data_IF_678724712272
#
_entry.id   IF_678724712272
#
_cell.length_a   1.000
_cell.length_b   1.000
_cell.length_c   1.000
_cell.angle_alpha   90.00
_cell.angle_beta   90.00
_cell.angle_gamma   90.00
#
_symmetry.space_group_name_H-M   'P 1'
#
loop_
_entity.id
_entity.type
_entity.pdbx_description
1 polymer ?
#
# COMPACT_ATOMS: atom_id res chain seq x y z
N UNK A 1 -0.83 23.05 -0.61
CA UNK A 1 0.86 22.40 -0.50
C UNK A 1 1.34 22.16 -1.79
N UNK A 2 0.68 21.21 -2.28
CA UNK A 2 0.99 20.64 -3.73
C UNK A 2 0.48 21.29 -4.97
N UNK A 3 -0.59 21.97 -4.95
CA UNK A 3 -1.29 22.74 -6.41
C UNK A 3 -0.31 23.94 -6.81
N UNK A 4 -0.62 25.01 -6.20
CA UNK A 4 0.44 25.46 -6.91
C UNK A 4 1.39 25.15 -7.43
N UNK A 5 2.57 24.50 -7.12
CA UNK A 5 3.91 24.23 -7.53
C UNK A 5 3.68 23.18 -8.89
N UNK A 6 2.75 22.61 -8.57
CA UNK A 6 2.55 21.71 -10.21
C UNK A 6 1.65 22.18 -11.30
N UNK A 7 1.24 23.08 -10.85
CA UNK A 7 0.26 23.93 -12.15
C UNK A 7 1.00 24.95 -13.15
N UNK A 8 2.11 25.76 -12.16
CA UNK A 8 3.19 26.41 -13.11
C UNK A 8 3.81 25.11 -13.47
N UNK A 9 4.91 24.54 -13.44
CA UNK A 9 5.51 23.71 -13.92
C UNK A 9 5.59 22.96 -15.17
N UNK A 10 6.34 23.06 -15.93
CA UNK A 10 6.28 22.44 -17.34
C UNK A 10 7.30 21.07 -17.02
N UNK A 11 6.73 19.83 -16.77
CA UNK A 11 7.41 18.68 -15.87
C UNK A 11 8.31 18.16 -16.75
N UNK A 12 8.08 18.40 -18.35
CA UNK A 12 8.98 17.70 -19.87
C UNK A 12 10.76 18.97 -19.39
N UNK A 13 10.46 20.40 -18.96
CA UNK A 13 11.88 20.93 -18.85
C UNK A 13 12.26 21.01 -17.51
N UNK A 14 11.77 20.53 -16.94
CA UNK A 14 12.91 20.21 -15.37
C UNK A 14 13.78 19.98 -15.53
N UNK A 15 14.81 20.25 -14.51
CA UNK A 15 16.60 19.93 -14.54
C UNK A 15 16.23 18.65 -13.27
N UNK A 16 17.41 18.39 -13.68
CA UNK A 16 17.79 16.80 -12.57
C UNK A 16 16.93 16.95 -10.71
N UNK A 17 17.89 18.37 -10.74
CA UNK A 17 18.12 18.65 -9.30
C UNK A 17 17.00 19.03 -9.24
N UNK A 18 16.05 19.72 -9.97
CA UNK A 18 14.60 20.42 -9.75
C UNK A 18 13.59 19.39 -9.72
N UNK A 19 13.68 18.02 -9.92
CA UNK A 19 13.17 17.32 -10.13
C UNK A 19 13.36 16.72 -8.20
N UNK A 20 14.51 16.37 -7.91
CA UNK A 20 14.65 15.82 -6.78
C UNK A 20 14.43 17.06 -5.53
N UNK A 21 14.41 18.28 -5.74
CA UNK A 21 13.56 19.14 -4.54
C UNK A 21 12.36 18.90 -4.73
N UNK A 22 11.79 18.98 -6.09
CA UNK A 22 10.02 18.43 -6.09
C UNK A 22 9.59 17.55 -5.07
N UNK A 23 10.52 15.96 -5.32
CA UNK A 23 10.20 15.29 -4.82
C UNK A 23 10.27 15.19 -2.98
N UNK A 24 11.33 15.80 -2.88
CA UNK A 24 11.63 16.26 -1.27
C UNK A 24 10.16 17.18 -0.98
N UNK A 25 10.11 18.33 -1.76
CA UNK A 25 8.76 18.83 -1.04
C UNK A 25 7.77 18.38 -1.01
N UNK A 26 7.37 17.51 -1.63
CA UNK A 26 6.08 16.76 -1.47
C UNK A 26 6.18 15.52 -0.86
N UNK A 27 7.11 15.40 0.13
CA UNK A 27 6.98 14.19 1.19
C UNK A 27 6.08 14.59 2.18
N UNK A 28 6.41 15.65 2.26
CA UNK A 28 5.25 16.05 3.85
C UNK A 28 4.29 16.00 3.47
N UNK A 29 3.24 16.58 2.12
CA UNK A 29 2.30 16.25 1.93
C UNK A 29 1.48 15.00 1.62
N UNK A 30 2.68 14.35 0.81
CA UNK A 30 2.46 12.62 0.68
C UNK A 30 1.37 11.74 1.92
N UNK A 31 2.96 12.15 2.90
CA UNK A 31 2.98 11.42 4.25
C UNK A 31 1.42 11.80 5.50
N UNK A 32 1.17 13.13 4.62
CA UNK A 32 -0.05 13.92 5.96
C UNK A 32 -1.15 13.19 4.84
N UNK A 33 -1.33 13.16 3.62
CA UNK A 33 -2.42 12.41 2.83
C UNK A 33 -2.84 10.89 3.03
N UNK A 34 -1.55 10.22 3.48
CA UNK A 34 -1.19 8.84 3.83
C UNK A 34 -1.87 8.83 5.10
N UNK A 35 -1.28 9.20 6.27
CA UNK A 35 -2.05 9.79 7.60
C UNK A 35 -3.31 9.84 7.64
N UNK A 36 -4.29 11.10 6.99
CA UNK A 36 -5.68 11.08 6.69
C UNK A 36 -6.48 10.10 6.01
N UNK A 37 -6.32 9.16 4.79
CA UNK A 37 -6.73 8.02 4.19
C UNK A 37 -6.50 7.14 5.41
N UNK A 38 -5.64 6.94 6.19
CA UNK A 38 -5.33 5.79 6.83
C UNK A 38 -6.57 6.31 7.73
N UNK A 39 -6.63 7.02 8.62
CA UNK A 39 -7.44 7.45 9.46
C UNK A 39 -9.23 6.95 9.25
N UNK A 40 -9.14 8.37 8.03
CA UNK A 40 -10.37 8.32 7.85
C UNK A 40 -10.83 7.11 7.58
N UNK A 41 -10.23 6.06 6.52
CA UNK A 41 -10.57 4.97 5.59
C UNK A 41 -10.75 3.70 6.96
N UNK A 42 -9.19 3.73 7.19
CA UNK A 42 -9.07 2.28 8.05
C UNK A 42 -9.78 2.69 9.35
N UNK A 43 -10.35 3.36 10.01
CA UNK A 43 -10.33 3.73 11.23
C UNK A 43 -11.73 4.48 11.47
N UNK A 44 -12.01 5.18 10.69
CA UNK A 44 -13.75 5.99 11.10
C UNK A 44 -14.43 4.77 10.14
N UNK A 45 -14.26 5.25 8.74
CA UNK A 45 -15.11 4.78 7.75
C UNK A 45 -15.14 2.67 8.29
N UNK A 46 -14.27 1.99 8.73
CA UNK A 46 -14.53 0.42 8.61
C UNK A 46 -15.27 0.17 10.16
N UNK A 47 -14.89 1.66 11.42
CA UNK A 47 -15.68 1.30 12.40
C UNK A 47 -16.84 2.15 12.51
N UNK A 48 -17.69 3.04 11.65
CA UNK A 48 -18.90 3.50 11.50
C UNK A 48 -19.24 2.21 10.64
N UNK A 49 -19.31 1.21 9.75
CA UNK A 49 -19.66 0.16 9.25
C UNK A 49 -20.14 -1.05 10.57
N UNK A 50 -19.23 -1.46 10.90
CA UNK A 50 -19.08 -2.41 12.28
C UNK A 50 -20.38 -1.71 13.45
N UNK A 51 -20.01 -0.77 13.22
CA UNK A 51 -21.06 -0.24 14.55
C UNK A 51 -22.69 -0.41 13.49
N UNK A 52 -23.24 0.05 12.93
CA UNK A 52 -24.17 -0.20 11.44
C UNK A 52 -24.15 -1.63 11.70
N UNK A 53 -23.51 -2.39 11.49
CA UNK A 53 -23.97 -3.72 11.00
C UNK A 53 -23.80 -4.33 12.39
N UNK A 54 -23.66 -3.86 13.26
CA UNK A 54 -23.25 -4.65 14.98
C UNK A 54 -22.16 -5.69 14.95
N UNK A 55 -21.55 -5.34 14.26
CA UNK A 55 -20.27 -6.15 13.98
C UNK A 55 -18.91 -6.29 15.63
N UNK A 56 -18.76 -6.79 15.49
CA UNK A 56 -18.03 -6.90 17.39
C UNK A 56 -16.18 -6.85 16.90
N UNK A 57 -16.29 -7.27 15.72
CA UNK A 57 -14.46 -7.40 15.98
C UNK A 57 -14.11 -6.42 14.91
N UNK A 58 -13.43 -5.52 15.46
CA UNK A 58 -13.15 -4.53 15.36
C UNK A 58 -11.70 -3.57 14.91
N UNK A 59 -10.56 -4.89 14.82
CA UNK A 59 -9.21 -4.85 14.94
C UNK A 59 -8.65 -4.52 13.71
N UNK A 60 -9.37 -3.26 13.18
CA UNK A 60 -8.90 -3.23 11.14
C UNK A 60 -7.09 -2.95 11.31
N UNK A 61 -6.47 -3.09 12.20
CA UNK A 61 -5.27 -2.85 12.28
C UNK A 61 -4.46 -2.71 13.39
N UNK A 62 -3.25 -2.84 13.89
CA UNK A 62 -2.51 -3.10 14.91
C UNK A 62 -1.37 -1.60 15.22
N UNK A 63 -0.86 -1.40 15.98
CA UNK A 63 0.55 -0.78 16.39
C UNK A 63 1.36 -0.45 15.36
N UNK A 64 1.41 -0.19 13.73
CA UNK A 64 2.11 -0.39 12.76
C UNK A 64 3.21 0.91 12.56
N UNK A 65 2.70 1.99 13.08
CA UNK A 65 4.00 3.18 13.52
C UNK A 65 5.01 3.04 14.34
N UNK A 66 4.97 1.80 15.61
CA UNK A 66 5.61 1.32 15.83
C UNK A 66 6.76 0.19 15.76
N UNK A 67 6.20 -0.28 14.35
CA UNK A 67 7.07 -1.60 13.61
C UNK A 67 8.45 -1.52 13.62
N UNK A 68 9.03 -2.03 13.76
CA UNK A 68 11.02 -2.47 13.78
C UNK A 68 11.24 -2.99 12.20
N UNK A 69 10.68 -3.49 11.74
CA UNK A 69 10.77 -4.23 10.06
C UNK A 69 9.19 -4.09 9.55
N UNK A 70 10.67 -3.92 8.10
CA UNK A 70 9.08 -3.51 6.89
C UNK A 70 8.00 -4.98 6.99
N UNK A 71 8.35 -6.43 7.25
CA UNK A 71 7.29 -7.34 7.32
C UNK A 71 6.64 -7.43 8.45
N UNK A 72 6.87 -6.36 9.68
CA UNK A 72 5.63 -6.30 10.79
C UNK A 72 4.70 -5.05 10.29
N UNK A 73 5.58 -3.81 9.45
CA UNK A 73 4.96 -2.92 9.02
C UNK A 73 3.31 -3.42 7.89
N UNK A 74 3.64 -4.10 7.47
CA UNK A 74 2.88 -4.82 5.95
C UNK A 74 1.85 -6.09 6.88
N UNK A 75 1.89 -6.33 7.76
CA UNK A 75 1.34 -7.14 8.45
C UNK A 75 0.24 -6.07 9.54
N UNK A 76 0.46 -4.80 10.51
CA UNK A 76 0.19 -4.59 10.91
C UNK A 76 -0.80 -3.27 10.42
N UNK A 77 -0.35 -2.59 9.28
CA UNK A 77 -1.06 -1.47 8.82
C UNK A 77 -2.38 -1.83 7.91
N UNK A 78 -2.75 -2.94 7.45
CA UNK A 78 -4.33 -3.22 7.34
C UNK A 78 -4.55 -4.86 7.55
N UNK A 79 -5.15 -5.15 8.51
CA UNK A 79 -5.32 -6.18 8.93
C UNK A 79 -6.42 -7.35 8.25
N UNK A 80 -7.64 -6.44 7.85
CA UNK A 80 -8.47 -7.07 6.75
C UNK A 80 -7.92 -7.62 5.25
N UNK A 81 -6.80 -6.67 4.75
CA UNK A 81 -6.02 -6.84 3.57
C UNK A 81 -5.44 -7.91 3.63
N UNK A 82 -4.70 -7.76 4.96
CA UNK A 82 -3.43 -9.12 5.44
C UNK A 82 -3.91 -10.55 5.67
N UNK A 83 -4.98 -10.41 6.26
CA UNK A 83 -5.76 -11.93 6.68
C UNK A 83 -6.07 -12.50 5.76
N UNK A 84 -7.10 -11.42 4.45
CA UNK A 84 -7.58 -12.11 3.06
C UNK A 84 -6.20 -12.46 2.58
N UNK A 85 -4.79 -11.94 2.01
CA UNK A 85 -3.88 -12.49 1.19
C UNK A 85 -3.63 -13.59 2.13
N UNK A 86 -2.91 -13.08 3.24
CA UNK A 86 -2.74 -14.67 3.69
C UNK A 86 -3.59 -16.19 3.59
N UNK A 87 -5.10 -15.48 4.24
CA UNK A 87 -5.80 -17.29 3.91
C UNK A 87 -5.93 -17.53 3.01
N UNK A 88 -6.18 -16.78 2.01
CA UNK A 88 -6.34 -17.32 0.47
C UNK A 88 -5.41 -17.30 -0.31
N UNK A 89 -4.31 -17.23 -0.55
CA UNK A 89 -3.32 -16.77 -1.42
C UNK A 89 -1.77 -17.60 -0.77
N UNK A 90 -1.72 -17.26 0.47
CA UNK A 90 -0.19 -17.48 1.12
C UNK A 90 -0.33 -18.77 1.51
N UNK A 91 -1.25 -19.12 2.47
CA UNK A 91 -1.61 -20.30 3.36
C UNK A 91 -1.76 -21.96 1.94
N UNK A 92 -2.77 -21.55 1.02
CA UNK A 92 -3.06 -22.23 -0.15
C UNK A 92 -2.04 -22.65 -1.29
N UNK A 93 -1.21 -22.07 -1.10
CA UNK A 93 0.30 -21.80 -2.14
C UNK A 93 1.12 -22.37 -1.58
N UNK A 94 1.45 -22.08 -0.07
CA UNK A 94 2.60 -22.82 0.93
C UNK A 94 2.54 -24.12 1.20
N UNK A 95 0.66 -24.58 1.47
CA UNK A 95 0.46 -26.19 1.82
C UNK A 95 0.99 -26.83 0.43
N UNK A 96 -0.02 -26.45 -0.51
CA UNK A 96 0.34 -27.05 -2.07
C UNK A 96 1.61 -27.60 -2.03
N UNK A 97 2.44 -26.94 -2.42
CA UNK A 97 3.95 -26.79 -2.94
C UNK A 97 4.79 -27.54 -2.18
N UNK A 98 4.67 -27.10 -0.75
CA UNK A 98 5.12 -27.74 0.07
C UNK A 98 7.02 -27.11 0.71
N UNK A 99 7.35 -27.07 1.81
CA UNK A 99 8.83 -27.01 2.21
C UNK A 99 9.01 -25.23 1.94
N UNK A 100 10.56 -25.05 2.46
CA UNK A 100 10.81 -23.83 1.64
C UNK A 100 10.75 -23.04 0.29
N UNK A 101 10.53 -23.92 -0.75
CA UNK A 101 10.18 -23.46 -1.98
C UNK A 101 9.04 -22.63 -2.18
N UNK A 102 7.98 -24.16 -1.75
CA UNK A 102 6.14 -23.35 -1.43
C UNK A 102 6.29 -22.36 -0.64
N UNK A 103 6.80 -21.43 0.77
CA UNK A 103 6.57 -20.31 1.27
C UNK A 103 7.30 -18.91 0.50
N UNK A 104 8.80 -19.30 -0.27
CA UNK A 104 8.71 -18.59 -1.01
C UNK A 104 8.18 -18.25 -2.26
N UNK A 105 7.62 -18.95 -3.24
CA UNK A 105 6.63 -18.82 -3.84
C UNK A 105 5.37 -17.98 -3.44
N UNK A 106 4.54 -18.63 -2.81
CA UNK A 106 3.36 -17.93 -1.78
C UNK A 106 3.90 -16.31 -1.06
N UNK A 107 5.12 -15.93 -1.02
CA UNK A 107 5.42 -14.46 -0.46
C UNK A 107 5.64 -13.67 -1.96
N UNK A 108 6.18 -14.71 -2.70
CA UNK A 108 6.16 -13.91 -4.52
C UNK A 108 4.85 -13.64 -5.01
N UNK A 109 3.82 -14.59 -4.63
CA UNK A 109 2.98 -14.37 -5.50
C UNK A 109 1.93 -13.26 -4.54
N UNK A 110 1.77 -13.78 -3.59
CA UNK A 110 1.23 -12.46 -2.44
C UNK A 110 1.41 -11.03 -3.24
N UNK A 111 2.53 -10.56 -2.89
CA UNK A 111 3.20 -9.42 -3.38
C UNK A 111 3.01 -9.08 -4.90
N UNK A 112 2.85 -10.23 -5.80
CA UNK A 112 2.87 -9.82 -7.30
C UNK A 112 1.31 -9.54 -7.13
N UNK A 113 0.50 -10.38 -6.60
CA UNK A 113 -1.68 -10.21 -6.54
C UNK A 113 -1.51 -8.62 -5.64
N UNK A 114 -0.94 -8.28 -4.63
CA UNK A 114 -1.27 -7.05 -4.40
C UNK A 114 -0.37 -5.99 -5.16
N UNK A 115 0.59 -6.01 -5.80
CA UNK A 115 1.07 -4.88 -6.49
C UNK A 115 0.27 -4.41 -7.81
N UNK A 116 -0.17 -5.32 -8.38
CA UNK A 116 -1.18 -5.22 -9.67
C UNK A 116 -2.67 -4.85 -9.18
N UNK A 117 -2.70 -4.89 -8.07
CA UNK A 117 -3.96 -4.29 -7.32
C UNK A 117 -3.87 -2.91 -7.28
N UNK A 118 -2.95 -2.41 -6.51
CA UNK A 118 -2.56 -1.19 -6.62
C UNK A 118 -2.22 -0.43 -7.65
N UNK A 119 -1.55 -0.78 -8.56
CA UNK A 119 -1.38 -0.42 -10.09
C UNK A 119 -3.24 -0.46 -10.55
N UNK A 120 -3.39 -1.39 -10.53
CA UNK A 120 -4.88 -1.40 -10.91
C UNK A 120 -6.06 0.12 -10.54
N UNK A 121 -5.65 0.15 -8.98
CA UNK A 121 -6.85 1.64 -8.52
C UNK A 121 -5.78 2.65 -9.01
N UNK A 122 -4.95 2.82 -9.06
CA UNK A 122 -4.06 3.92 -9.61
C UNK A 122 -4.29 4.43 -11.00
N UNK A 123 -4.12 3.20 -12.15
CA UNK A 123 -4.66 3.65 -12.93
C UNK A 123 -5.94 3.83 -13.31
N UNK A 124 -7.08 3.17 -13.03
CA UNK A 124 -8.32 3.66 -12.78
C UNK A 124 -8.46 5.16 -12.40
N UNK A 125 -8.16 5.18 -11.57
CA UNK A 125 -8.41 6.43 -10.88
C UNK A 125 -7.66 8.15 -11.56
N UNK A 126 -6.36 7.63 -11.62
CA UNK A 126 -5.53 8.56 -12.83
C UNK A 126 -6.07 8.50 -14.33
N UNK A 127 -6.85 7.53 -14.54
CA UNK A 127 -7.18 7.44 -16.22
C UNK A 127 -5.61 6.92 -16.94
N UNK A 128 -4.46 6.82 -16.30
CA UNK A 128 -3.18 6.57 -17.20
C UNK A 128 -2.41 5.24 -16.46
N UNK A 129 -1.88 4.80 -17.68
CA UNK A 129 -1.14 3.68 -16.76
C UNK A 129 0.46 4.03 -17.27
N UNK A 130 1.15 3.66 -15.46
CA UNK A 130 2.16 3.78 -15.79
C UNK A 130 2.60 3.29 -14.45
N UNK A 131 3.52 2.08 -14.34
CA UNK A 131 3.71 1.21 -13.36
C UNK A 131 4.88 1.54 -12.72
N UNK A 132 4.94 2.81 -11.92
CA UNK A 132 5.77 2.84 -10.58
C UNK A 132 5.10 2.47 -9.19
N UNK A 133 4.05 2.07 -9.17
CA UNK A 133 3.65 1.34 -8.22
C UNK A 133 3.38 -0.07 -7.98
N UNK A 134 3.68 -0.66 -9.08
CA UNK A 134 3.72 -2.00 -9.14
C UNK A 134 5.34 -2.46 -9.06
N UNK A 135 6.18 -1.69 -9.73
CA UNK A 135 7.97 -1.46 -9.67
C UNK A 135 7.96 -1.87 -7.85
N UNK A 136 7.16 -0.23 -7.87
CA UNK A 136 7.81 0.35 -5.73
C UNK A 136 7.39 -0.91 -4.73
N UNK A 137 6.03 -1.62 -5.41
CA UNK A 137 5.77 -2.80 -3.95
C UNK A 137 6.44 -4.15 -4.67
N UNK A 138 6.21 -4.30 -5.54
CA UNK A 138 6.81 -6.18 -6.10
C UNK A 138 8.33 -6.15 -5.80
N UNK A 139 8.89 -4.99 -6.39
CA UNK A 139 10.77 -5.03 -6.54
C UNK A 139 11.20 -4.99 -5.04
N UNK A 140 10.74 -3.68 -4.62
CA UNK A 140 11.42 -3.06 -3.81
C UNK A 140 10.64 -3.72 -2.09
N UNK A 141 9.30 -3.65 -2.46
CA UNK A 141 8.60 -4.08 -1.38
C UNK A 141 8.78 -6.14 -0.85
N UNK A 142 8.52 -6.92 -1.92
CA UNK A 142 8.98 -8.02 -2.25
C UNK A 142 10.08 -8.87 -2.12
N UNK A 143 11.13 -8.01 -2.04
CA UNK A 143 12.45 -8.63 -1.99
C UNK A 143 12.97 -8.94 -0.83
#
# INVERSE_FOLDING_TARGET
MILPQYEKENVTAVNFSAKVSNIFNSITAGALCLLLLFYGLLHCWLNMFAELLRYSDRQFYLNWWSSKSMAEYYRFWNLVVHEWLYAYIYRDISQMIGGKKGLFIAQTMVFFFSSIFHEYWFGLALRMFYPIIFTLYFIFGGI
#
